data_IF_531635290368
#
_entry.id   IF_531635290368
#
_cell.length_a   1.000
_cell.length_b   1.000
_cell.length_c   1.000
_cell.angle_alpha   90.00
_cell.angle_beta   90.00
_cell.angle_gamma   90.00
#
_symmetry.space_group_name_H-M   'P 1'
#
loop_
_entity.id
_entity.type
_entity.pdbx_description
1 polymer ?
#
# COMPACT_ATOMS: atom_id res chain seq x y z
N UNK A 1 -11.15 -18.66 -17.07
CA UNK A 1 -11.32 -17.43 -16.23
C UNK A 1 -10.06 -17.77 -15.17
N UNK A 2 -9.92 -18.70 -14.40
CA UNK A 2 -8.50 -19.08 -14.02
C UNK A 2 -7.29 -19.08 -14.56
N UNK A 3 -7.05 -19.44 -15.87
CA UNK A 3 -5.87 -18.94 -16.38
C UNK A 3 -5.44 -17.21 -16.51
N UNK A 4 -6.45 -16.66 -16.61
CA UNK A 4 -6.78 -14.92 -16.80
C UNK A 4 -6.50 -14.37 -15.38
N UNK A 5 -7.11 -15.20 -14.47
CA UNK A 5 -6.80 -14.69 -12.90
C UNK A 5 -5.52 -14.64 -12.69
N UNK A 6 -4.79 -15.87 -13.15
CA UNK A 6 -2.92 -15.91 -12.64
C UNK A 6 -2.46 -15.43 -13.26
N UNK A 7 -2.69 -15.13 -14.71
CA UNK A 7 -1.83 -13.81 -15.53
C UNK A 7 -2.15 -12.81 -15.40
N UNK A 8 -3.41 -12.24 -14.42
CA UNK A 8 -3.21 -11.15 -13.88
C UNK A 8 -2.49 -10.59 -12.68
N UNK A 9 -2.67 -11.54 -11.87
CA UNK A 9 -1.66 -11.82 -10.84
C UNK A 9 -0.42 -11.81 -10.57
N UNK A 10 0.18 -12.89 -11.49
CA UNK A 10 1.33 -12.70 -11.89
C UNK A 10 2.23 -11.24 -12.61
N UNK A 11 1.16 -10.33 -13.17
CA UNK A 11 1.77 -9.42 -14.03
C UNK A 11 1.85 -8.20 -12.87
N UNK A 12 0.62 -8.60 -12.21
CA UNK A 12 0.46 -7.40 -10.67
C UNK A 12 1.77 -7.25 -9.89
N UNK A 13 2.36 -8.95 -9.59
CA UNK A 13 3.64 -8.71 -9.21
C UNK A 13 4.60 -8.52 -9.69
N UNK A 14 5.05 -8.92 -10.95
CA UNK A 14 5.71 -8.30 -11.47
C UNK A 14 6.34 -6.86 -11.66
N UNK A 15 4.89 -5.78 -11.49
CA UNK A 15 4.98 -4.52 -11.86
C UNK A 15 5.02 -4.06 -10.66
N UNK A 16 4.64 -4.77 -9.53
CA UNK A 16 5.75 -4.21 -8.20
C UNK A 16 6.85 -4.46 -7.62
N UNK A 17 7.72 -5.23 -8.64
CA UNK A 17 9.21 -5.57 -8.65
C UNK A 17 9.75 -4.41 -9.80
N UNK A 18 8.82 -4.06 -10.62
CA UNK A 18 9.59 -3.21 -11.48
C UNK A 18 10.23 -1.75 -10.32
N UNK A 19 10.80 -1.80 -10.08
CA UNK A 19 11.49 -0.54 -9.51
C UNK A 19 11.54 0.92 -10.27
N UNK A 20 10.47 1.50 -10.06
CA UNK A 20 10.05 2.61 -10.37
C UNK A 20 10.40 3.84 -9.68
N UNK A 21 11.08 5.06 -9.59
CA UNK A 21 11.49 6.03 -9.49
C UNK A 21 10.05 6.66 -8.99
N UNK A 22 9.92 6.68 -7.75
CA UNK A 22 8.90 7.39 -6.88
C UNK A 22 8.77 8.27 -6.88
N UNK A 23 8.39 9.57 -7.82
CA UNK A 23 7.89 11.11 -7.31
C UNK A 23 7.01 11.31 -6.48
N UNK A 24 6.81 12.20 -5.48
CA UNK A 24 6.13 12.28 -4.41
C UNK A 24 4.86 13.08 -4.67
N UNK A 25 3.40 12.65 -4.53
CA UNK A 25 2.50 13.12 -5.72
C UNK A 25 1.85 14.38 -4.76
N UNK A 26 1.86 14.64 -3.92
CA UNK A 26 1.42 15.92 -3.22
C UNK A 26 2.51 17.42 -3.45
N UNK A 27 1.93 18.17 -4.05
CA UNK A 27 2.56 19.30 -4.57
C UNK A 27 3.37 20.24 -3.42
N UNK A 28 2.65 19.95 -2.37
CA UNK A 28 3.19 21.07 -0.96
C UNK A 28 4.22 20.01 -0.30
N UNK A 29 4.26 19.03 -0.70
CA UNK A 29 5.25 18.06 0.63
C UNK A 29 6.50 18.45 -0.66
N UNK A 30 6.43 18.15 -1.87
CA UNK A 30 7.76 18.66 -2.92
C UNK A 30 7.92 20.14 -2.98
N UNK A 31 6.81 21.29 -2.61
CA UNK A 31 7.87 22.28 -2.66
C UNK A 31 8.22 22.49 -0.98
N UNK A 32 7.69 21.82 -0.11
CA UNK A 32 8.19 21.82 1.44
C UNK A 32 10.03 20.93 1.08
N UNK A 33 9.40 19.87 0.83
CA UNK A 33 11.49 19.23 1.07
C UNK A 33 12.05 19.87 0.19
N UNK A 34 12.05 20.57 -1.27
CA UNK A 34 13.25 21.27 -1.97
C UNK A 34 13.54 22.83 -1.15
N UNK A 35 13.06 22.78 0.31
CA UNK A 35 13.52 24.38 0.81
C UNK A 35 13.81 23.40 2.51
N UNK A 36 13.87 22.51 2.85
CA UNK A 36 14.57 21.78 3.51
C UNK A 36 15.85 20.93 3.87
N UNK A 37 16.76 21.21 2.55
CA UNK A 37 17.40 20.26 2.01
C UNK A 37 17.84 18.71 2.36
N UNK A 38 18.57 18.39 1.75
CA UNK A 38 19.27 16.86 1.77
C UNK A 38 18.58 15.86 2.65
N UNK A 39 19.20 16.09 4.54
CA UNK A 39 18.93 15.20 5.25
C UNK A 39 17.65 14.89 5.86
N UNK A 40 17.04 16.90 6.26
CA UNK A 40 15.18 16.44 6.37
C UNK A 40 14.11 16.22 5.15
N UNK A 41 14.73 16.98 3.87
CA UNK A 41 13.56 16.22 3.08
C UNK A 41 13.86 14.80 2.94
N UNK A 42 14.93 13.94 3.18
CA UNK A 42 14.96 12.66 3.09
C UNK A 42 13.95 12.12 4.33
N UNK A 43 13.72 12.36 5.53
CA UNK A 43 13.12 11.95 6.48
C UNK A 43 11.78 12.51 6.23
N UNK A 44 11.67 13.78 5.68
CA UNK A 44 10.19 14.38 5.54
C UNK A 44 9.36 12.96 4.36
N UNK A 45 10.18 12.66 3.50
CA UNK A 45 9.77 11.55 2.25
C UNK A 45 9.31 10.16 3.50
N UNK A 46 10.25 9.99 4.31
CA UNK A 46 9.93 9.33 5.25
C UNK A 46 8.70 8.97 5.65
N UNK A 47 8.69 10.31 6.26
CA UNK A 47 7.06 9.86 6.94
C UNK A 47 5.78 10.26 6.36
N UNK A 48 5.85 10.83 5.13
CA UNK A 48 4.89 10.80 3.97
C UNK A 48 4.20 9.47 3.97
N UNK A 49 5.83 8.29 3.44
CA UNK A 49 4.93 6.71 3.43
C UNK A 49 4.61 6.46 4.28
N UNK A 50 4.70 6.68 5.98
CA UNK A 50 4.42 6.24 6.92
C UNK A 50 3.45 6.47 7.61
N UNK A 51 2.66 7.88 7.17
CA UNK A 51 1.34 8.44 6.97
C UNK A 51 0.36 7.66 5.84
N UNK A 52 0.67 7.99 4.64
CA UNK A 52 -0.02 7.22 4.41
C UNK A 52 -0.54 5.26 4.07
N UNK A 53 0.71 4.63 4.50
CA UNK A 53 0.81 3.60 4.55
C UNK A 53 0.05 2.73 5.78
N UNK A 54 -0.09 3.62 7.01
CA UNK A 54 -0.95 3.96 7.84
C UNK A 54 -2.45 2.93 7.95
N UNK A 55 -3.16 4.38 7.36
CA UNK A 55 -4.79 4.08 7.31
C UNK A 55 -5.02 2.82 6.00
N UNK A 56 -4.10 2.43 5.28
CA UNK A 56 -4.57 1.29 4.61
C UNK A 56 -3.92 0.41 5.02
N UNK A 57 -2.79 0.18 5.93
CA UNK A 57 -2.24 -1.22 6.66
C UNK A 57 -3.80 -1.46 7.85
N UNK A 58 -4.36 -0.66 8.22
CA UNK A 58 -5.73 -0.52 9.14
C UNK A 58 -6.74 -1.08 8.68
N UNK A 59 -6.96 -0.72 7.61
CA UNK A 59 -8.17 -1.07 6.68
C UNK A 59 -7.80 -2.46 6.38
N UNK A 60 -7.02 -2.81 5.73
CA UNK A 60 -6.47 -4.08 5.23
C UNK A 60 -6.65 -5.28 6.24
N UNK A 61 -5.90 -4.87 7.51
CA UNK A 61 -6.38 -5.63 8.75
C UNK A 61 -7.70 -6.05 9.03
N UNK A 62 -7.95 -4.98 9.28
CA UNK A 62 -9.64 -5.13 9.66
C UNK A 62 -10.20 -5.78 8.70
N UNK A 63 -10.24 -5.63 6.95
CA UNK A 63 -11.18 -6.61 6.38
C UNK A 63 -10.39 -7.99 6.37
N UNK A 64 -9.45 -8.08 6.42
CA UNK A 64 -8.84 -9.80 6.97
C UNK A 64 -9.34 -10.44 7.83
N UNK A 65 -9.48 -9.44 9.35
CA UNK A 65 -10.02 -9.98 10.57
C UNK A 65 -11.72 -10.38 10.18
N UNK A 66 -11.93 -9.62 9.74
CA UNK A 66 -13.59 -9.66 9.37
C UNK A 66 -14.25 -10.46 8.25
N UNK A 67 -13.05 -11.22 7.39
CA UNK A 67 -13.63 -11.71 6.03
C UNK A 67 -12.95 -13.42 6.91
N UNK A 68 -12.34 -13.51 7.90
CA UNK A 68 -11.61 -14.38 8.88
C UNK A 68 -12.87 -15.23 9.58
N UNK A 69 -13.38 -14.15 10.65
CA UNK A 69 -15.03 -14.45 11.00
C UNK A 69 -16.26 -14.52 10.37
N UNK A 70 -16.00 -13.75 9.35
CA UNK A 70 -17.55 -14.77 8.19
C UNK A 70 -17.19 -16.17 8.17
N UNK A 71 -16.08 -16.37 7.56
CA UNK A 71 -15.74 -17.87 7.12
C UNK A 71 -16.13 -18.86 8.22
N UNK A 72 -15.31 -18.83 9.87
CA UNK A 72 -15.89 -19.40 10.94
C UNK A 72 -17.24 -19.40 10.95
N UNK A 73 -18.07 -18.55 11.02
CA UNK A 73 -19.39 -18.07 10.93
C UNK A 73 -20.46 -19.67 10.08
N UNK A 74 -19.78 -19.57 8.68
CA UNK A 74 -20.48 -19.87 8.05
C UNK A 74 -19.81 -21.67 8.22
N UNK A 75 -18.28 -22.16 8.55
CA UNK A 75 -18.55 -23.36 8.79
C UNK A 75 -18.62 -23.75 10.12
N UNK A 76 -19.39 -22.72 10.58
CA UNK A 76 -19.96 -23.24 12.05
C UNK A 76 -21.77 -23.48 11.50
N UNK A 77 -21.96 -22.43 11.03
CA UNK A 77 -23.41 -23.51 10.07
C UNK A 77 -23.80 -24.35 9.07
N UNK A 78 -22.45 -24.96 8.39
CA UNK A 78 -22.57 -25.82 7.57
C UNK A 78 -22.31 -27.51 8.83
#
# INVERSE_FOLDING_TARGET
>A
MKKWGLMLVLLTVALLFAGIDAEAQCSICTKTASQLGEKPAKALNGAIIYLMSTPLLIIGFIGWRWWKMQKKDEEQQA
#
